data_IF_383184879576
#
_entry.id   IF_383184879576
#
_cell.length_a   1.000
_cell.length_b   1.000
_cell.length_c   1.000
_cell.angle_alpha   90.00
_cell.angle_beta   90.00
_cell.angle_gamma   90.00
#
_symmetry.space_group_name_H-M   'P 1'
#
loop_
_entity.id
_entity.type
_entity.pdbx_description
1 polymer ?
#
# COMPACT_ATOMS: atom_id res chain seq x y z
N UNK A 1 14.82 -14.19 -35.44
CA UNK A 1 14.53 -14.39 -33.91
C UNK A 1 13.57 -13.52 -33.79
N UNK A 2 12.38 -13.93 -33.11
CA UNK A 2 11.46 -13.52 -32.95
C UNK A 2 10.58 -12.64 -31.15
N UNK A 3 11.40 -11.28 -31.40
CA UNK A 3 10.83 -11.00 -30.35
C UNK A 3 9.06 -11.18 -29.36
N UNK A 4 9.27 -11.89 -28.96
CA UNK A 4 7.97 -12.25 -27.56
C UNK A 4 8.07 -11.33 -27.20
N UNK A 5 6.57 -10.17 -27.48
CA UNK A 5 5.81 -9.47 -27.00
C UNK A 5 5.61 -9.92 -24.89
N UNK A 6 6.33 -9.42 -24.41
CA UNK A 6 5.95 -9.64 -22.94
C UNK A 6 5.03 -9.04 -23.00
N UNK A 7 3.69 -9.63 -22.18
CA UNK A 7 2.10 -8.84 -22.09
C UNK A 7 3.17 -7.79 -20.87
N UNK A 8 2.99 -6.87 -21.06
CA UNK A 8 2.99 -6.24 -19.50
C UNK A 8 1.51 -6.33 -18.90
N UNK A 9 1.16 -7.06 -18.21
CA UNK A 9 0.58 -6.71 -17.11
C UNK A 9 0.27 -5.45 -16.60
N UNK A 10 -0.90 -4.83 -16.53
CA UNK A 10 -0.67 -3.90 -15.42
C UNK A 10 -0.90 -3.91 -14.19
N UNK A 11 -0.02 -3.07 -13.20
CA UNK A 11 0.07 -3.38 -12.28
C UNK A 11 -0.91 -3.88 -11.42
N UNK A 12 -0.86 -4.55 -10.45
CA UNK A 12 -1.90 -4.90 -9.13
C UNK A 12 -2.55 -3.47 -9.17
N UNK A 13 -3.60 -3.21 -9.40
CA UNK A 13 -4.89 -2.23 -8.83
C UNK A 13 -4.32 -1.64 -7.55
N UNK A 14 -3.68 -0.59 -7.03
CA UNK A 14 -3.67 -0.26 -5.62
C UNK A 14 -4.72 -0.61 -4.81
N UNK A 15 -4.55 -0.61 -3.63
CA UNK A 15 -5.29 -0.60 -2.65
C UNK A 15 -6.13 0.78 -2.86
N UNK A 16 -7.56 0.56 -3.14
CA UNK A 16 -8.46 0.94 -4.25
C UNK A 16 -8.78 2.36 -3.56
N UNK A 17 -8.44 3.56 -3.92
CA UNK A 17 -9.19 4.96 -3.34
C UNK A 17 -10.33 4.57 -3.29
N UNK A 18 -11.34 4.60 -2.76
CA UNK A 18 -12.88 4.50 -2.91
C UNK A 18 -13.60 5.55 -3.95
N UNK A 19 -12.60 6.27 -4.31
CA UNK A 19 -13.38 7.80 -5.35
C UNK A 19 -11.98 7.75 -6.20
N UNK A 20 -12.07 8.20 -8.10
CA UNK A 20 -11.42 8.79 -8.35
C UNK A 20 -10.67 10.08 -7.71
N UNK A 21 -9.69 10.22 -8.18
CA UNK A 21 -8.36 10.90 -8.26
C UNK A 21 -7.75 11.36 -9.60
N UNK A 22 -7.41 12.37 -9.59
CA UNK A 22 -6.93 12.90 -11.18
C UNK A 22 -5.38 12.53 -11.17
N UNK A 23 -4.57 12.31 -12.07
CA UNK A 23 -3.32 12.28 -12.03
C UNK A 23 -2.54 13.52 -11.95
N UNK A 24 -1.22 13.41 -10.89
CA UNK A 24 -0.53 14.16 -10.94
C UNK A 24 -0.34 15.45 -12.12
N UNK A 25 -0.39 15.12 -13.11
CA UNK A 25 0.09 16.20 -14.49
C UNK A 25 -1.49 16.75 -14.76
N UNK A 26 -2.56 16.34 -13.87
CA UNK A 26 -4.08 17.07 -14.38
C UNK A 26 -4.69 17.66 -13.38
N UNK A 27 -4.02 17.36 -11.91
CA UNK A 27 -4.24 17.91 -10.78
C UNK A 27 -4.21 19.96 -11.15
N UNK A 28 -5.57 20.22 -10.86
CA UNK A 28 -5.22 21.59 -10.61
C UNK A 28 -4.36 22.16 -9.43
N UNK A 29 -4.54 21.84 -8.48
CA UNK A 29 -3.83 22.38 -7.45
C UNK A 29 -2.07 22.25 -7.61
N UNK A 30 -2.12 20.48 -7.48
CA UNK A 30 -0.35 20.19 -8.47
C UNK A 30 -0.07 21.08 -9.34
N UNK A 31 -0.28 21.81 -10.41
CA UNK A 31 -0.49 22.61 -11.34
C UNK A 31 0.23 23.85 -11.04
N UNK A 32 -0.24 24.49 -10.33
CA UNK A 32 -0.16 25.81 -9.44
C UNK A 32 0.64 25.99 -8.20
N UNK A 33 0.17 24.72 -7.07
CA UNK A 33 1.15 24.46 -6.02
C UNK A 33 2.42 23.68 -6.32
N UNK A 34 3.34 24.05 -6.42
CA UNK A 34 4.73 23.24 -6.14
C UNK A 34 4.92 22.45 -5.56
N UNK A 35 5.29 21.18 -5.46
CA UNK A 35 5.18 20.85 -3.99
C UNK A 35 5.51 21.96 -2.67
N UNK A 36 4.75 21.55 -1.80
CA UNK A 36 5.02 22.51 -0.80
C UNK A 36 6.06 21.57 0.43
N UNK A 37 6.07 20.47 0.36
CA UNK A 37 6.95 20.11 1.41
C UNK A 37 8.35 20.31 1.00
N UNK A 38 8.84 20.94 -0.07
CA UNK A 38 10.29 21.25 0.00
C UNK A 38 10.56 22.18 0.44
N UNK A 39 12.21 22.33 1.35
CA UNK A 39 12.39 22.79 2.51
C UNK A 39 13.18 24.23 1.64
N UNK A 40 13.01 24.23 0.69
CA UNK A 40 13.41 25.83 -0.26
C UNK A 40 13.01 26.66 -0.62
N UNK A 41 11.77 25.88 -0.57
CA UNK A 41 10.51 27.02 -0.77
C UNK A 41 9.97 28.08 -0.23
N UNK A 42 10.12 29.34 -0.43
CA UNK A 42 9.08 30.47 0.47
C UNK A 42 7.32 29.82 0.17
N UNK A 43 6.67 30.88 1.28
CA UNK A 43 5.37 31.01 1.38
C UNK A 43 4.44 29.38 0.81
N UNK A 44 4.92 28.38 1.65
CA UNK A 44 3.88 27.14 1.86
C UNK A 44 2.64 27.17 1.92
N UNK A 45 2.89 27.67 3.82
CA UNK A 45 1.14 27.37 4.62
C UNK A 45 0.50 28.87 3.37
N UNK A 46 1.01 29.48 3.52
CA UNK A 46 -0.02 30.89 2.76
C UNK A 46 -0.78 29.75 0.95
N UNK A 47 -0.15 29.39 0.37
CA UNK A 47 -0.52 28.57 -0.66
C UNK A 47 -1.07 27.70 0.18
N UNK A 48 -1.36 26.70 1.12
CA UNK A 48 -2.19 25.36 1.26
C UNK A 48 -3.19 26.26 1.77
N UNK A 49 -3.22 27.58 2.05
CA UNK A 49 -4.38 28.05 2.72
C UNK A 49 -5.61 28.81 2.00
N UNK A 50 -4.46 29.47 0.90
CA UNK A 50 -5.64 29.90 -0.31
C UNK A 50 -6.04 28.84 -1.66
N UNK A 51 -5.37 27.90 -1.46
CA UNK A 51 -6.10 26.68 -1.66
C UNK A 51 -7.73 25.99 -1.24
N UNK A 52 -7.40 25.94 0.00
CA UNK A 52 -8.44 25.59 0.86
C UNK A 52 -9.45 26.58 0.76
N UNK A 53 -9.06 27.97 1.19
CA UNK A 53 -10.21 29.15 1.09
C UNK A 53 -10.74 28.65 -0.13
N UNK A 54 -9.86 28.82 -1.64
CA UNK A 54 -11.06 28.67 -2.73
C UNK A 54 -11.83 27.50 -2.81
N UNK A 55 -11.30 25.98 -2.33
CA UNK A 55 -12.44 24.70 -2.05
C UNK A 55 -13.27 25.51 -1.69
N UNK A 56 -13.69 25.94 -0.28
CA UNK A 56 -14.39 26.49 0.95
C UNK A 56 -15.34 27.75 0.27
N UNK A 57 -14.56 28.58 -0.67
CA UNK A 57 -15.44 29.50 -0.86
C UNK A 57 -16.71 29.10 -1.94
N UNK A 58 -16.13 28.04 -3.01
CA UNK A 58 -16.66 27.59 -4.45
C UNK A 58 -17.27 26.37 -4.04
N UNK A 59 -17.28 25.90 -3.13
CA UNK A 59 -18.10 24.29 -2.80
C UNK A 59 -19.00 24.23 -1.56
N UNK A 60 -20.26 24.82 -1.62
CA UNK A 60 -20.74 24.83 -0.60
C UNK A 60 -21.41 23.84 0.44
N UNK A 61 -21.54 22.51 -0.38
CA UNK A 61 -22.16 21.45 0.39
C UNK A 61 -20.88 20.71 0.82
N UNK A 62 -19.60 20.80 0.26
CA UNK A 62 -18.33 20.05 0.87
C UNK A 62 -18.01 20.86 1.73
N UNK A 63 -18.08 22.32 2.05
CA UNK A 63 -17.61 23.02 2.75
C UNK A 63 -18.64 23.04 3.89
N UNK A 64 -20.22 22.55 4.25
CA UNK A 64 -21.21 22.75 4.98
C UNK A 64 -20.26 21.23 5.49
N UNK A 65 -20.43 20.32 4.89
CA UNK A 65 -19.42 18.92 5.30
C UNK A 65 -18.32 18.98 6.18
N UNK A 66 -17.59 19.50 6.00
CA UNK A 66 -16.06 19.74 6.96
C UNK A 66 -16.94 21.23 7.84
N UNK A 67 -17.26 21.91 8.18
CA UNK A 67 -17.62 22.72 9.01
C UNK A 67 -18.37 22.00 9.91
N UNK A 68 -19.25 21.09 9.46
CA UNK A 68 -19.92 20.00 10.46
C UNK A 68 -19.04 18.70 11.17
N UNK A 69 -18.03 18.76 10.68
CA UNK A 69 -17.11 17.85 11.32
C UNK A 69 -15.59 18.77 11.79
N UNK A 70 -15.58 19.77 11.30
CA UNK A 70 -14.89 20.83 12.24
C UNK A 70 -15.92 21.11 13.50
N UNK A 71 -16.77 21.28 13.64
CA UNK A 71 -18.08 21.85 14.81
C UNK A 71 -17.60 20.59 15.94
N UNK A 72 -18.35 19.03 15.54
CA UNK A 72 -17.82 17.65 16.43
C UNK A 72 -17.02 17.79 16.85
N UNK A 73 -15.39 18.34 16.10
CA UNK A 73 -14.00 18.32 16.43
C UNK A 73 -14.09 19.36 17.72
N UNK A 74 -14.55 20.25 17.67
CA UNK A 74 -14.58 21.58 18.82
C UNK A 74 -15.70 20.98 20.07
N UNK A 75 -16.69 19.70 19.91
CA UNK A 75 -17.48 19.54 20.55
C UNK A 75 -18.98 20.25 20.92
N UNK A 76 -19.21 21.22 19.56
CA UNK A 76 -20.15 22.32 19.25
C UNK A 76 -21.44 21.39 18.55
N UNK A 77 -22.52 21.35 19.27
CA UNK A 77 -23.89 20.51 19.16
C UNK A 77 -24.98 21.70 18.63
N UNK A 78 -25.76 21.52 17.82
CA UNK A 78 -26.93 21.92 17.18
C UNK A 78 -26.50 23.05 16.22
N UNK A 79 -25.43 23.13 15.69
CA UNK A 79 -25.15 24.68 15.34
C UNK A 79 -26.28 24.50 13.30
N UNK A 80 -26.42 25.71 13.15
CA UNK A 80 -27.44 25.19 11.71
C UNK A 80 -26.17 26.06 10.91
N UNK A 81 -25.47 25.50 10.67
CA UNK A 81 -24.41 25.62 9.80
C UNK A 81 -24.85 25.58 8.23
N UNK A 82 -25.35 24.93 7.82
CA UNK A 82 -25.90 25.28 6.26
C UNK A 82 -26.62 26.07 6.21
N UNK A 83 -27.50 26.91 7.47
CA UNK A 83 -28.09 28.20 7.28
C UNK A 83 -26.80 29.92 7.46
N UNK A 84 -26.37 29.49 7.95
CA UNK A 84 -25.15 30.34 7.68
C UNK A 84 -24.47 31.26 6.75
N UNK A 85 -24.00 32.68 6.78
CA UNK A 85 -23.56 33.09 5.87
C UNK A 85 -22.04 33.30 6.25
N UNK A 86 -21.24 33.07 5.30
CA UNK A 86 -19.61 32.88 5.98
C UNK A 86 -19.01 34.09 5.25
N UNK A 87 -18.12 34.52 6.35
CA UNK A 87 -16.81 35.43 5.66
C UNK A 87 -15.84 34.04 5.86
N UNK A 88 -14.80 34.29 4.45
CA UNK A 88 -13.81 32.88 4.24
C UNK A 88 -12.67 33.86 3.69
N UNK A 89 -11.49 33.88 4.92
CA UNK A 89 -10.47 34.72 4.16
C UNK A 89 -9.11 34.09 4.58
N UNK A 90 -8.00 34.78 3.78
CA UNK A 90 -6.75 34.07 4.12
C UNK A 90 -6.11 35.83 4.87
N UNK A 91 -4.91 35.13 5.85
CA UNK A 91 -3.82 36.96 6.15
C UNK A 91 -4.67 37.64 6.92
N UNK A 92 -5.51 37.31 7.72
CA UNK A 92 -6.50 38.53 8.51
C UNK A 92 -5.49 38.89 9.32
N UNK A 93 -5.91 40.27 9.43
CA UNK A 93 -5.20 40.88 11.12
C UNK A 93 -5.27 40.25 12.10
N UNK A 94 -4.44 39.80 13.09
CA UNK A 94 -4.50 39.37 13.98
C UNK A 94 -3.36 40.22 15.23
N UNK A 95 -4.08 41.64 15.41
CA UNK A 95 -3.11 42.59 16.05
C UNK A 95 -2.02 42.84 15.48
N UNK A 96 -0.86 42.40 15.45
CA UNK A 96 0.15 42.69 15.08
C UNK A 96 0.65 41.88 13.62
N UNK A 97 -0.16 40.65 13.61
CA UNK A 97 0.34 39.19 13.71
C UNK A 97 -0.83 38.94 11.94
N UNK A 98 -0.85 38.21 11.49
CA UNK A 98 -2.04 37.15 10.35
C UNK A 98 -2.33 36.27 10.54
N UNK A 99 -3.36 35.37 10.83
CA UNK A 99 -4.21 34.29 10.35
C UNK A 99 -3.96 33.53 9.36
N UNK A 100 -3.62 32.54 8.80
CA UNK A 100 -3.37 31.77 7.56
C UNK A 100 -4.76 31.78 7.18
N UNK A 101 -6.02 31.14 8.08
CA UNK A 101 -6.89 31.25 7.52
C UNK A 101 -8.23 31.53 8.77
N UNK A 102 -9.08 32.47 8.51
CA UNK A 102 -10.45 32.91 8.99
C UNK A 102 -11.12 32.44 8.46
N UNK A 103 -13.01 31.72 9.62
CA UNK A 103 -13.91 31.05 9.01
C UNK A 103 -14.77 31.98 9.82
N UNK A 104 -15.65 33.44 9.25
CA UNK A 104 -16.72 34.04 10.38
C UNK A 104 -18.10 33.65 9.97
N UNK A 105 -19.06 33.14 10.82
CA UNK A 105 -20.61 32.69 10.76
C UNK A 105 -21.09 33.89 11.13
N UNK A 106 -22.01 34.03 10.29
CA UNK A 106 -23.41 35.00 10.56
C UNK A 106 -25.10 35.01 9.97
N UNK A 107 -25.88 35.06 10.64
CA UNK A 107 -27.10 34.55 10.83
C UNK A 107 -28.01 35.14 9.38
N UNK A 108 -27.09 36.68 9.29
CA UNK A 108 -27.98 37.32 8.16
C UNK A 108 -26.65 37.39 7.13
N UNK A 109 -27.57 37.59 6.22
CA UNK A 109 -26.54 38.07 4.97
C UNK A 109 -25.66 39.18 4.18
N UNK A 110 -26.73 40.19 5.01
CA UNK A 110 -25.54 41.49 4.93
C UNK A 110 -24.77 41.32 5.71
N UNK A 111 -24.10 40.21 6.47
CA UNK A 111 -23.18 40.39 7.51
C UNK A 111 -22.89 41.74 8.21
N UNK A 112 -23.74 42.51 8.48
CA UNK A 112 -23.80 43.79 9.95
C UNK A 112 -24.44 43.06 10.93
N UNK A 113 -24.42 41.64 11.19
CA UNK A 113 -24.94 41.41 12.80
C UNK A 113 -23.36 40.73 13.45
N UNK A 114 -23.73 40.73 14.58
CA UNK A 114 -22.68 40.47 16.00
C UNK A 114 -22.26 38.91 14.76
N UNK A 115 -21.02 37.92 14.84
CA UNK A 115 -20.74 36.99 14.53
C UNK A 115 -21.32 35.39 15.39
N UNK A 116 -21.99 34.92 14.99
CA UNK A 116 -22.20 33.69 15.87
C UNK A 116 -21.28 32.43 16.04
N UNK A 117 -20.18 32.36 14.66
CA UNK A 117 -19.28 31.40 15.38
C UNK A 117 -17.79 32.11 14.50
N UNK A 118 -16.79 31.26 15.07
CA UNK A 118 -15.45 31.81 14.51
C UNK A 118 -14.28 31.01 14.80
N UNK A 119 -13.69 30.29 13.61
CA UNK A 119 -12.66 29.78 13.45
C UNK A 119 -11.29 30.48 13.03
N UNK A 120 -10.57 30.24 13.58
CA UNK A 120 -8.87 30.78 13.09
C UNK A 120 -8.22 29.52 12.96
N UNK A 121 -7.30 28.89 11.72
CA UNK A 121 -6.75 28.07 11.37
C UNK A 121 -5.47 28.07 10.73
N UNK A 122 -4.75 28.06 12.00
CA UNK A 122 -3.21 28.01 11.15
C UNK A 122 -2.81 26.84 10.37
N UNK A 123 -2.02 27.01 9.58
CA UNK A 123 -1.93 25.92 8.73
C UNK A 123 -0.27 25.16 8.52
N UNK A 124 0.13 24.40 8.47
CA UNK A 124 1.17 23.82 9.09
C UNK A 124 1.92 22.56 7.89
N UNK A 125 2.73 22.25 6.93
CA UNK A 125 2.90 21.53 6.00
C UNK A 125 4.40 21.06 6.98
N UNK A 126 5.36 21.97 7.12
CA UNK A 126 6.62 21.34 7.28
C UNK A 126 7.06 21.87 8.43
N UNK A 127 7.28 22.97 8.72
CA UNK A 127 7.52 23.84 10.11
C UNK A 127 6.76 23.37 11.13
N UNK A 128 7.28 23.10 12.46
CA UNK A 128 6.56 23.03 14.01
C UNK A 128 5.93 24.65 13.89
N UNK A 129 4.91 24.31 15.20
CA UNK A 129 4.47 25.62 15.75
C UNK A 129 5.65 26.58 16.17
N UNK A 130 5.55 28.05 15.49
CA UNK A 130 6.85 29.27 15.14
C UNK A 130 6.54 30.09 17.41
N UNK A 131 7.81 29.99 17.42
CA UNK A 131 8.03 31.03 18.70
C UNK A 131 7.75 32.59 17.48
N UNK A 132 7.03 33.23 18.92
CA UNK A 132 6.88 34.88 18.12
C UNK A 132 6.97 36.04 19.68
N UNK A 133 6.96 37.07 19.12
CA UNK A 133 7.17 38.16 19.76
C UNK A 133 5.27 38.44 20.77
N UNK A 134 5.59 38.39 22.05
CA UNK A 134 4.12 39.27 23.02
C UNK A 134 3.84 40.25 22.00
N UNK A 135 2.67 40.49 22.05
CA UNK A 135 1.79 41.48 21.66
C UNK A 135 0.67 42.07 23.01
N UNK A 136 0.41 43.27 23.16
CA UNK A 136 -0.76 43.52 23.71
C UNK A 136 -1.92 44.06 23.40
N UNK A 137 -2.35 43.94 24.11
CA UNK A 137 -3.82 44.42 22.81
C UNK A 137 -4.25 45.13 24.25
N UNK A 138 -4.77 46.63 24.31
CA UNK A 138 -5.17 47.08 24.70
C UNK A 138 -4.53 48.21 25.86
N UNK A 139 -3.89 48.82 25.73
CA UNK A 139 -2.67 49.59 26.81
C UNK A 139 -1.72 50.14 26.10
N UNK A 140 -2.36 51.84 26.51
CA UNK A 140 -1.62 53.00 26.17
C UNK A 140 -0.28 53.31 26.19
N UNK A 141 0.47 53.73 24.79
CA UNK A 141 1.55 53.38 24.85
C UNK A 141 2.44 54.35 26.13
N UNK A 142 2.81 53.66 27.33
CA UNK A 142 4.01 54.30 27.77
C UNK A 142 5.20 53.38 27.46
N UNK A 143 6.46 54.09 27.09
CA UNK A 143 7.57 53.11 26.71
C UNK A 143 8.45 52.17 27.76
N UNK A 144 8.01 51.71 28.53
CA UNK A 144 8.77 50.39 29.15
C UNK A 144 9.40 49.82 28.20
N UNK A 145 10.88 49.52 29.06
CA UNK A 145 12.05 48.61 28.03
C UNK A 145 11.51 46.85 28.38
N UNK A 146 10.19 47.03 27.56
CA UNK A 146 10.02 44.87 27.82
C UNK A 146 11.44 43.93 27.27
N UNK A 147 11.67 43.53 28.35
CA UNK A 147 11.87 42.28 27.87
C UNK A 147 11.16 41.29 27.33
N UNK A 148 10.88 41.00 25.89
CA UNK A 148 10.70 40.48 25.12
C UNK A 148 10.02 39.09 25.16
N UNK A 149 9.11 38.93 25.98
CA UNK A 149 8.75 37.31 26.51
C UNK A 149 8.77 36.60 25.30
N UNK A 150 9.20 35.41 25.02
CA UNK A 150 9.05 34.92 23.64
C UNK A 150 7.85 34.22 24.05
N UNK A 151 6.41 34.33 23.00
CA UNK A 151 5.19 33.54 23.04
C UNK A 151 5.41 32.82 21.92
N UNK A 152 4.81 31.99 22.05
CA UNK A 152 3.79 31.04 20.34
C UNK A 152 3.10 31.98 19.85
N UNK A 153 2.80 31.26 19.13
CA UNK A 153 2.49 32.60 17.58
C UNK A 153 1.08 32.19 17.80
N UNK A 154 0.30 30.96 18.22
CA UNK A 154 -0.94 30.70 18.84
C UNK A 154 -1.41 31.17 20.14
N UNK A 155 -0.58 31.41 21.19
CA UNK A 155 -0.70 32.27 22.44
C UNK A 155 -1.12 33.66 21.75
N UNK A 156 -0.77 34.10 21.03
CA UNK A 156 -1.22 35.46 20.43
C UNK A 156 -2.74 35.28 19.91
N UNK A 157 -2.57 34.36 18.71
CA UNK A 157 -4.02 34.11 18.69
C UNK A 157 -5.47 33.58 19.38
N UNK A 158 -4.86 33.07 20.67
CA UNK A 158 -5.54 32.62 21.83
C UNK A 158 -5.99 33.90 22.32
N UNK A 159 -5.15 34.74 22.77
CA UNK A 159 -5.46 36.15 23.48
C UNK A 159 -6.81 36.88 22.87
N UNK A 160 -5.95 36.88 20.93
CA UNK A 160 -6.71 37.87 20.10
C UNK A 160 -8.26 37.02 19.86
N UNK A 161 -8.89 35.91 20.08
CA UNK A 161 -9.57 34.99 20.12
C UNK A 161 -10.84 35.54 21.03
N UNK A 162 -10.00 35.60 22.47
CA UNK A 162 -10.43 35.85 23.79
C UNK A 162 -11.28 37.52 23.79
N UNK A 163 -10.71 38.51 22.98
CA UNK A 163 -11.52 39.60 22.74
C UNK A 163 -12.54 39.42 22.12
N UNK A 164 -12.68 38.62 20.83
CA UNK A 164 -13.93 38.53 19.92
C UNK A 164 -15.23 38.66 20.53
N UNK A 165 -16.14 39.25 19.97
CA UNK A 165 -17.47 39.17 20.25
C UNK A 165 -18.10 37.84 19.71
N UNK A 166 -17.96 36.86 20.31
CA UNK A 166 -18.70 35.41 19.65
C UNK A 166 -18.56 34.90 20.91
N UNK A 167 -19.68 34.14 21.15
CA UNK A 167 -19.63 33.38 22.10
C UNK A 167 -18.86 32.28 22.38
N UNK A 168 -18.11 32.03 23.89
CA UNK A 168 -16.90 31.56 24.05
C UNK A 168 -17.10 30.04 23.99
N UNK A 169 -18.10 29.22 23.43
CA UNK A 169 -18.25 27.69 23.11
C UNK A 169 -18.74 27.66 21.30
N UNK A 170 -18.80 28.81 20.74
CA UNK A 170 -18.72 28.90 19.22
C UNK A 170 -17.73 29.81 18.55
N UNK A 171 -16.34 29.71 19.59
CA UNK A 171 -15.20 30.06 18.80
C UNK A 171 -13.77 29.18 19.48
N UNK A 172 -13.47 28.89 18.45
CA UNK A 172 -11.94 28.32 18.53
C UNK A 172 -11.05 28.18 17.40
N UNK A 173 -9.75 27.78 18.22
CA UNK A 173 -8.52 27.41 17.07
C UNK A 173 -8.12 26.32 16.61
N UNK A 174 -7.68 26.13 15.17
CA UNK A 174 -7.81 24.51 14.78
C UNK A 174 -6.45 24.69 13.99
N UNK A 175 -5.29 23.97 14.37
CA UNK A 175 -3.98 23.97 13.99
C UNK A 175 -4.22 22.73 13.04
N UNK A 176 -4.12 22.95 11.68
CA UNK A 176 -4.21 21.93 10.56
C UNK A 176 -2.67 21.23 9.83
N UNK A 177 -2.28 20.37 10.58
CA UNK A 177 -0.91 19.86 9.88
C UNK A 177 -0.88 18.76 10.63
N UNK A 178 0.48 18.20 9.98
CA UNK A 178 1.42 16.82 9.99
C UNK A 178 1.36 16.20 11.10
N UNK A 179 0.80 14.52 10.89
CA UNK A 179 0.96 14.47 12.47
C UNK A 179 2.37 14.31 13.35
N UNK A 180 3.22 14.63 12.83
CA UNK A 180 4.75 14.88 13.71
C UNK A 180 4.14 16.79 14.41
N UNK A 181 3.21 16.89 14.30
CA UNK A 181 2.94 18.36 15.08
C UNK A 181 1.39 18.28 16.19
N UNK A 182 1.14 17.56 15.69
CA UNK A 182 -0.36 17.18 16.42
C UNK A 182 -0.20 17.02 17.86
N UNK A 183 0.76 16.54 18.36
CA UNK A 183 1.04 16.95 20.25
C UNK A 183 1.21 17.94 20.58
N UNK A 184 1.95 19.04 19.68
CA UNK A 184 2.51 20.24 20.57
C UNK A 184 1.21 21.17 20.52
N UNK A 185 0.11 21.03 20.27
CA UNK A 185 -1.31 21.54 20.69
C UNK A 185 -1.45 21.39 22.36
N UNK A 186 -1.62 19.46 22.32
CA UNK A 186 -1.97 19.31 23.13
C UNK A 186 -0.53 19.67 24.76
N UNK A 187 0.15 19.46 24.22
CA UNK A 187 1.55 19.84 25.35
C UNK A 187 1.21 21.22 25.08
N UNK A 188 0.95 22.79 24.78
CA UNK A 188 1.01 23.85 24.74
C UNK A 188 -0.64 24.04 25.68
N UNK A 189 -2.02 23.74 25.77
CA UNK A 189 -2.99 23.33 26.62
C UNK A 189 -2.58 23.02 27.89
N UNK A 190 -1.45 21.69 28.12
CA UNK A 190 -1.23 20.94 29.19
C UNK A 190 -0.41 21.47 29.84
N UNK A 191 0.30 22.46 29.50
CA UNK A 191 1.23 24.01 30.05
C UNK A 191 0.54 25.06 30.44
N UNK A 192 -0.35 25.04 29.84
CA UNK A 192 -1.74 26.14 30.58
C UNK A 192 -1.04 27.51 29.59
N UNK A 193 -1.02 27.26 28.63
CA UNK A 193 -0.11 28.47 27.51
C UNK A 193 -1.43 28.66 26.37
N UNK A 194 -2.26 27.53 26.25
CA UNK A 194 -3.03 27.81 25.32
C UNK A 194 -5.13 27.44 26.22
N UNK A 195 -5.74 27.72 26.09
CA UNK A 195 -6.93 27.73 26.26
C UNK A 195 -7.53 26.44 25.95
N UNK A 196 -8.05 25.43 26.42
CA UNK A 196 -8.51 24.35 25.88
C UNK A 196 -9.79 24.59 24.58
N UNK A 197 -9.60 25.41 23.61
CA UNK A 197 -10.55 25.62 22.63
C UNK A 197 -9.47 25.71 21.18
N UNK A 198 -8.52 24.78 21.81
CA UNK A 198 -7.51 24.89 20.46
C UNK A 198 -7.71 23.25 19.82
N UNK A 199 -7.65 22.89 18.84
CA UNK A 199 -7.59 21.05 18.40
C UNK A 199 -6.47 21.21 17.09
N UNK A 200 -5.91 20.22 16.87
CA UNK A 200 -5.27 19.72 15.97
C UNK A 200 -5.90 19.20 14.68
N UNK A 201 -5.84 19.49 13.68
CA UNK A 201 -6.73 18.47 12.62
C UNK A 201 -5.42 17.90 11.91
N UNK A 202 -5.60 16.74 11.51
CA UNK A 202 -4.42 15.87 10.78
C UNK A 202 -4.85 16.41 8.96
N UNK A 203 -3.74 16.79 8.49
CA UNK A 203 -4.30 16.82 6.99
C UNK A 203 -4.88 15.51 6.44
N UNK A 204 -4.28 14.34 7.00
CA UNK A 204 -5.04 13.03 6.79
C UNK A 204 -6.13 12.82 6.94
N UNK A 205 -6.75 13.21 7.81
CA UNK A 205 -8.10 13.04 8.17
C UNK A 205 -9.11 14.34 7.90
N UNK A 206 -8.46 15.37 7.34
CA UNK A 206 -9.31 16.54 6.33
C UNK A 206 -9.54 15.44 4.97
N UNK A 207 -8.32 14.78 4.83
CA UNK A 207 -7.95 14.08 3.23
C UNK A 207 -9.55 13.22 3.14
N UNK A 208 -9.59 12.22 4.77
CA UNK A 208 -10.46 10.68 4.84
C UNK A 208 -12.15 11.93 4.93
N UNK A 209 -12.28 12.79 5.63
CA UNK A 209 -13.53 13.44 5.32
C UNK A 209 -14.04 13.95 3.82
N UNK A 210 -13.13 13.91 2.83
CA UNK A 210 -13.09 14.51 1.60
C UNK A 210 -13.62 13.06 0.74
N UNK A 211 -12.63 11.97 1.40
CA UNK A 211 -12.82 10.79 0.80
C UNK A 211 -14.20 10.27 1.04
N UNK A 212 -14.51 10.48 2.11
CA UNK A 212 -15.82 9.90 2.99
C UNK A 212 -16.86 10.55 1.83
N UNK A 213 -17.17 12.31 1.16
CA UNK A 213 -18.20 12.80 0.50
C UNK A 213 -18.23 12.32 -0.80
N UNK A 214 -16.82 12.24 -1.08
CA UNK A 214 -16.89 11.95 -2.71
C UNK A 214 -17.34 10.62 -2.79
N UNK A 215 -17.05 9.42 -1.87
CA UNK A 215 -17.71 8.02 -1.96
C UNK A 215 -19.22 7.81 -1.27
N UNK A 216 -19.75 8.72 -0.88
CA UNK A 216 -21.11 8.87 -0.83
C UNK A 216 -21.98 9.41 -1.90
N UNK A 217 -21.19 10.06 -3.03
CA UNK A 217 -21.79 10.62 -4.26
C UNK A 217 -23.03 11.95 -4.24
N UNK A 218 -22.69 12.22 -2.65
CA UNK A 218 -23.61 13.42 -2.18
C UNK A 218 -23.28 15.10 -3.29
N UNK A 219 -21.78 14.72 -3.48
CA UNK A 219 -21.44 16.48 -3.89
C UNK A 219 -21.50 17.10 -5.29
N UNK A 220 -22.10 17.95 -5.97
CA UNK A 220 -22.62 17.79 -7.33
C UNK A 220 -21.26 18.13 -8.05
N UNK A 221 -21.56 17.94 -9.61
CA UNK A 221 -20.03 17.15 -10.48
C UNK A 221 -19.73 18.25 -9.91
N UNK A 222 -19.99 19.96 -10.23
CA UNK A 222 -18.64 20.84 -9.76
C UNK A 222 -17.87 20.42 -8.66
N UNK A 223 -18.62 20.29 -7.78
CA UNK A 223 -17.65 20.56 -5.91
C UNK A 223 -17.23 19.01 -6.11
N UNK A 224 -17.62 18.08 -6.81
CA UNK A 224 -17.13 16.90 -6.88
C UNK A 224 -15.77 16.91 -7.69
N UNK A 225 -15.58 17.53 -8.38
CA UNK A 225 -14.13 18.56 -9.62
C UNK A 225 -13.13 18.55 -8.39
N UNK A 226 -13.48 19.83 -7.70
CA UNK A 226 -12.36 20.62 -6.63
C UNK A 226 -12.18 19.55 -5.85
N UNK A 227 -13.43 18.96 -5.12
CA UNK A 227 -12.91 17.48 -4.31
C UNK A 227 -11.79 16.43 -4.37
N UNK A 228 -11.81 16.17 -6.01
CA UNK A 228 -10.87 14.90 -6.56
C UNK A 228 -9.80 15.74 -6.30
N UNK A 229 -9.65 17.08 -6.65
CA UNK A 229 -8.43 17.50 -7.04
C UNK A 229 -7.90 17.79 -5.94
N UNK A 230 -8.63 18.73 -5.01
CA UNK A 230 -8.00 18.86 -3.69
C UNK A 230 -7.40 17.58 -2.71
N UNK A 231 -8.26 16.30 -2.52
CA UNK A 231 -7.89 15.29 -2.02
C UNK A 231 -6.62 14.45 -2.85
N UNK A 232 -6.23 14.46 -4.43
CA UNK A 232 -5.20 13.95 -4.85
C UNK A 232 -3.71 14.93 -4.56
N UNK A 233 -4.67 16.29 -4.53
CA UNK A 233 -3.37 17.11 -3.72
C UNK A 233 -2.62 16.87 -2.28
N UNK A 234 -3.71 16.31 -0.95
CA UNK A 234 -3.40 16.22 0.10
C UNK A 234 -2.18 14.85 -0.17
N UNK A 235 -3.03 13.68 -0.42
CA UNK A 235 -2.84 12.46 -0.68
C UNK A 235 -1.04 12.76 -0.94
N UNK A 236 -0.70 13.42 -2.08
CA UNK A 236 0.68 13.33 -3.01
C UNK A 236 1.56 14.24 -1.96
N UNK A 237 1.37 15.20 -1.41
CA UNK A 237 1.87 16.05 -0.44
C UNK A 237 1.52 16.06 0.78
N UNK A 238 0.61 16.03 1.09
CA UNK A 238 0.61 16.62 2.74
C UNK A 238 -0.02 15.28 3.90
N UNK A 239 0.09 14.14 3.22
CA UNK A 239 -0.21 12.73 3.59
C UNK A 239 0.64 12.29 4.08
N UNK A 240 0.86 11.96 5.43
CA UNK A 240 2.16 11.18 6.36
C UNK A 240 2.46 10.25 5.68
N UNK A 241 3.66 9.74 4.94
CA UNK A 241 4.31 8.72 4.20
C UNK A 241 4.47 7.52 5.68
N UNK A 242 4.01 7.61 7.14
CA UNK A 242 4.24 6.55 7.84
C UNK A 242 3.06 6.47 8.20
N UNK A 243 1.71 7.11 7.81
CA UNK A 243 0.12 6.72 7.44
C UNK A 243 -0.09 5.83 6.49
N UNK A 244 0.73 5.48 5.22
CA UNK A 244 0.65 4.96 4.62
C UNK A 244 1.35 2.80 4.41
N UNK A 245 0.32 2.26 5.03
CA UNK A 245 0.35 1.04 5.60
C UNK A 245 0.51 0.02 4.21
N UNK A 246 0.16 0.16 3.51
CA UNK A 246 0.11 -0.91 2.31
C UNK A 246 1.27 -0.90 0.84
N UNK A 247 1.93 0.19 0.88
CA UNK A 247 2.48 0.39 -0.22
C UNK A 247 4.28 1.23 -0.01
N UNK A 248 4.59 1.35 1.36
CA UNK A 248 5.95 2.01 1.55
C UNK A 248 7.49 0.90 0.97
N UNK A 249 8.13 1.06 0.34
CA UNK A 249 9.32 0.26 -0.15
C UNK A 249 10.24 1.13 0.77
N UNK A 250 10.45 -0.17 2.14
CA UNK A 250 11.10 -0.09 3.64
C UNK A 250 12.52 -0.34 3.16
N UNK A 251 13.58 0.19 3.95
CA UNK A 251 15.10 -0.55 4.00
C UNK A 251 15.39 -1.65 3.51
N UNK A 252 14.72 -2.91 4.10
CA UNK A 252 14.70 -4.05 4.05
C UNK A 252 14.45 -4.44 2.27
N UNK A 253 13.49 -3.35 1.86
CA UNK A 253 13.19 -3.70 0.50
C UNK A 253 14.26 -3.29 -0.42
N UNK A 254 14.41 -2.43 0.34
CA UNK A 254 15.73 -1.63 -0.57
C UNK A 254 17.24 -2.68 -1.00
N UNK A 255 17.16 -3.12 0.31
CA UNK A 255 18.45 -4.18 0.59
C UNK A 255 18.17 -5.35 0.05
N UNK A 256 16.91 -5.75 0.03
CA UNK A 256 16.56 -7.32 -1.06
C UNK A 256 17.18 -6.82 -2.76
N UNK A 257 16.30 -5.01 -3.08
CA UNK A 257 16.63 -4.93 -4.30
C UNK A 257 17.69 -5.05 -4.36
N UNK A 258 18.76 -4.60 -3.79
CA UNK A 258 20.45 -4.48 -3.97
C UNK A 258 21.35 -5.91 -3.82
N UNK A 259 20.76 -6.62 -2.85
CA UNK A 259 21.09 -7.82 -3.03
C UNK A 259 20.95 -9.05 -4.18
N UNK A 260 19.56 -8.78 -4.45
CA UNK A 260 18.97 -9.31 -5.72
C UNK A 260 19.62 -8.94 -6.92
N UNK A 261 20.30 -7.73 -6.95
CA UNK A 261 20.96 -7.14 -7.92
C UNK A 261 22.26 -7.38 -8.09
N UNK A 262 22.57 -7.92 -6.97
CA UNK A 262 24.08 -8.00 -7.23
C UNK A 262 24.09 -9.18 -7.07
N UNK A 263 23.47 -10.19 -6.09
CA UNK A 263 23.78 -11.50 -5.98
C UNK A 263 22.97 -12.74 -6.44
N UNK A 264 21.83 -11.98 -7.17
CA UNK A 264 20.65 -12.76 -7.74
C UNK A 264 21.12 -13.94 -9.00
N UNK A 265 21.66 -13.22 -9.59
CA UNK A 265 22.70 -13.52 -11.19
C UNK A 265 23.75 -15.11 -10.42
N UNK A 266 24.26 -14.66 -9.33
CA UNK A 266 25.11 -15.29 -9.03
C UNK A 266 24.53 -16.82 -8.26
N UNK A 267 23.25 -16.19 -7.44
CA UNK A 267 22.98 -17.55 -6.76
C UNK A 267 22.08 -18.66 -7.73
N UNK A 268 21.03 -17.71 -8.75
CA UNK A 268 20.41 -18.60 -10.11
C UNK A 268 21.47 -19.87 -10.58
N UNK A 269 22.64 -18.83 -11.04
CA UNK A 269 23.84 -19.51 -11.78
C UNK A 269 23.69 -21.11 -11.06
N UNK A 270 24.24 -20.90 -9.63
CA UNK A 270 24.41 -21.92 -8.84
C UNK A 270 23.80 -23.01 -8.63
N UNK A 271 22.45 -22.66 -8.26
CA UNK A 271 21.12 -23.45 -8.40
C UNK A 271 21.12 -24.12 -9.54
N UNK A 272 20.88 -23.56 -10.97
CA UNK A 272 21.01 -24.04 -12.10
C UNK A 272 21.92 -25.07 -12.05
N UNK A 273 23.25 -24.90 -12.25
CA UNK A 273 24.30 -25.96 -11.83
C UNK A 273 23.90 -26.99 -11.32
N UNK A 274 23.34 -26.91 -9.75
CA UNK A 274 23.12 -27.46 -8.89
C UNK A 274 22.27 -28.38 -9.75
N UNK A 275 20.82 -27.93 -10.55
CA UNK A 275 19.94 -28.89 -10.95
C UNK A 275 20.27 -29.77 -12.59
N UNK A 276 21.25 -29.17 -12.98
CA UNK A 276 21.53 -29.37 -14.32
C UNK A 276 21.64 -31.31 -14.34
N UNK A 277 22.19 -31.26 -13.57
CA UNK A 277 22.77 -33.42 -13.48
C UNK A 277 21.95 -34.27 -13.84
N UNK A 278 20.52 -33.90 -12.84
CA UNK A 278 19.12 -33.94 -13.11
C UNK A 278 18.40 -34.59 -14.51
N UNK A 279 19.19 -33.91 -15.22
CA UNK A 279 18.70 -34.27 -17.20
C UNK A 279 19.16 -35.60 -17.37
N UNK A 280 20.53 -35.86 -16.41
CA UNK A 280 20.99 -37.72 -16.67
C UNK A 280 20.01 -38.26 -15.80
N UNK A 281 19.92 -38.03 -14.83
CA UNK A 281 19.00 -38.96 -13.80
C UNK A 281 17.79 -39.16 -14.47
N UNK A 282 16.74 -38.09 -15.56
CA UNK A 282 15.74 -38.47 -16.20
C UNK A 282 15.98 -39.44 -17.92
N UNK A 283 17.35 -39.41 -18.27
CA UNK A 283 18.12 -39.87 -19.02
C UNK A 283 18.02 -41.74 -19.16
N UNK A 284 18.61 -41.89 -17.72
CA UNK A 284 19.02 -43.07 -16.59
C UNK A 284 18.13 -43.87 -16.63
N UNK A 285 16.53 -42.93 -15.99
CA UNK A 285 15.59 -43.23 -15.37
C UNK A 285 14.58 -45.11 -16.12
N UNK A 286 15.05 -44.95 -17.66
CA UNK A 286 14.39 -45.78 -18.95
C UNK A 286 12.56 -44.88 -18.78
N UNK A 287 12.33 -44.10 -18.14
CA UNK A 287 11.13 -43.48 -18.45
C UNK A 287 10.88 -43.00 -19.95
N UNK A 288 9.92 -43.41 -20.97
CA UNK A 288 9.36 -42.78 -21.89
C UNK A 288 8.88 -41.00 -21.40
N UNK A 289 10.09 -40.39 -21.49
CA UNK A 289 9.43 -38.90 -22.09
C UNK A 289 9.39 -38.52 -23.31
N UNK A 290 8.98 -37.49 -23.59
CA UNK A 290 8.58 -36.49 -24.83
C UNK A 290 9.41 -34.85 -24.23
N UNK A 291 10.78 -34.78 -24.78
CA UNK A 291 10.90 -33.49 -24.13
C UNK A 291 11.69 -33.00 -23.09
N UNK A 292 12.23 -33.73 -22.61
CA UNK A 292 13.11 -33.38 -21.40
C UNK A 292 13.74 -32.55 -21.60
N UNK A 293 13.61 -31.44 -20.41
CA UNK A 293 14.11 -29.98 -20.20
C UNK A 293 14.51 -29.29 -19.29
N UNK A 294 15.53 -28.45 -18.80
CA UNK A 294 15.61 -27.52 -18.04
C UNK A 294 15.23 -26.53 -18.00
N UNK A 295 14.05 -25.90 -17.11
CA UNK A 295 13.40 -25.05 -16.49
C UNK A 295 14.20 -24.23 -16.02
N UNK A 296 14.77 -22.74 -16.23
CA UNK A 296 15.66 -22.11 -15.31
C UNK A 296 14.85 -20.47 -15.14
N UNK A 297 13.98 -20.79 -14.08
CA UNK A 297 12.91 -19.94 -13.91
C UNK A 297 13.03 -19.50 -12.07
N UNK A 298 14.20 -18.84 -11.38
CA UNK A 298 14.53 -18.71 -10.18
C UNK A 298 14.40 -17.28 -10.24
N UNK A 299 14.00 -16.31 -9.19
CA UNK A 299 13.56 -14.86 -9.18
C UNK A 299 12.67 -14.67 -10.04
N UNK A 300 11.50 -15.49 -10.62
CA UNK A 300 10.78 -14.68 -11.73
C UNK A 300 9.11 -15.38 -10.92
N UNK A 301 8.08 -14.86 -11.25
CA UNK A 301 6.69 -15.30 -10.16
C UNK A 301 6.78 -16.95 -10.23
N UNK A 302 7.36 -17.97 -10.84
CA UNK A 302 7.50 -19.00 -10.51
C UNK A 302 9.06 -19.41 -10.12
N UNK A 303 9.23 -19.03 -8.79
CA UNK A 303 10.76 -19.69 -8.27
C UNK A 303 10.73 -20.96 -8.57
N UNK A 304 11.22 -21.45 -9.67
CA UNK A 304 11.47 -22.93 -9.62
C UNK A 304 13.07 -23.28 -10.81
N UNK A 305 13.67 -23.86 -10.11
CA UNK A 305 14.92 -24.49 -11.44
C UNK A 305 14.69 -26.34 -11.15
N UNK A 306 14.42 -26.08 -12.24
CA UNK A 306 13.65 -27.71 -12.79
C UNK A 306 13.84 -28.48 -14.02
N UNK A 307 14.20 -29.72 -13.68
CA UNK A 307 13.97 -30.53 -14.89
C UNK A 307 12.66 -31.51 -15.25
N UNK A 308 12.28 -31.39 -16.16
CA UNK A 308 10.41 -32.05 -16.30
C UNK A 308 10.81 -32.54 -17.75
N UNK A 309 9.55 -33.47 -18.06
CA UNK A 309 9.25 -34.32 -19.62
C UNK A 309 8.02 -34.43 -19.23
N UNK A 310 7.63 -34.62 -20.75
CA UNK A 310 6.08 -34.69 -20.61
C UNK A 310 6.17 -37.06 -20.55
N UNK A 311 4.95 -36.76 -20.44
CA UNK A 311 4.66 -38.82 -19.83
C UNK A 311 4.57 -39.13 -21.62
N UNK A 312 5.28 -39.86 -21.77
CA UNK A 312 4.38 -40.93 -23.15
C UNK A 312 3.82 -41.81 -23.12
N UNK A 313 2.94 -42.48 -23.27
CA UNK A 313 1.76 -43.55 -23.05
C UNK A 313 2.91 -44.42 -24.08
N UNK A 314 2.78 -45.80 -23.67
CA UNK A 314 3.46 -47.16 -24.10
C UNK A 314 2.88 -47.05 -25.76
N UNK A 315 4.08 -47.37 -26.19
CA UNK A 315 4.51 -47.20 -27.24
C UNK A 315 3.24 -46.61 -28.59
N UNK A 316 3.05 -45.27 -27.94
CA UNK A 316 3.03 -43.88 -28.94
C UNK A 316 3.98 -42.88 -29.29
N UNK A 317 4.20 -42.54 -30.19
CA UNK A 317 5.15 -41.24 -30.29
C UNK A 317 4.75 -40.03 -30.09
N UNK A 318 3.43 -39.38 -29.56
CA UNK A 318 2.88 -37.95 -29.29
C UNK A 318 2.83 -37.94 -27.44
N UNK A 319 2.66 -37.56 -26.73
CA UNK A 319 2.98 -36.99 -25.37
C UNK A 319 1.58 -37.27 -24.84
N UNK A 320 1.13 -37.39 -23.34
CA UNK A 320 0.08 -36.63 -23.30
C UNK A 320 0.42 -35.13 -22.46
N UNK A 321 0.26 -34.45 -23.11
CA UNK A 321 0.60 -32.77 -23.32
C UNK A 321 0.43 -32.19 -21.50
N UNK A 322 -0.80 -33.14 -21.48
CA UNK A 322 -1.41 -32.55 -19.94
C UNK A 322 -0.91 -33.11 -18.80
N UNK A 323 0.30 -34.58 -18.91
CA UNK A 323 0.92 -34.73 -17.89
C UNK A 323 2.44 -34.93 -18.08
N UNK A 324 2.63 -34.05 -16.99
CA UNK A 324 4.50 -33.51 -16.49
C UNK A 324 4.97 -34.80 -15.70
N UNK A 325 6.38 -34.93 -15.61
CA UNK A 325 6.83 -35.35 -14.11
C UNK A 325 8.33 -34.04 -14.38
N UNK A 326 8.07 -33.78 -13.05
CA UNK A 326 8.98 -32.29 -12.63
C UNK A 326 9.90 -32.93 -11.40
N UNK A 327 10.98 -32.53 -11.68
CA UNK A 327 12.07 -32.54 -10.39
C UNK A 327 12.78 -31.32 -10.39
N UNK A 328 13.70 -30.79 -9.17
CA UNK A 328 14.78 -30.14 -8.76
C UNK A 328 14.41 -29.43 -7.50
N UNK A 329 14.46 -27.99 -7.69
CA UNK A 329 14.29 -26.80 -6.54
C UNK A 329 13.49 -25.99 -6.79
N UNK A 330 12.25 -26.34 -5.90
CA UNK A 330 10.68 -25.22 -6.32
C UNK A 330 10.98 -24.75 -4.75
N UNK A 331 10.60 -23.08 -4.94
CA UNK A 331 11.07 -22.50 -3.64
C UNK A 331 12.10 -23.01 -2.53
N UNK A 332 12.51 -23.21 -1.37
CA UNK A 332 13.27 -23.40 -1.06
C UNK A 332 13.74 -25.27 -0.39
N UNK A 333 12.78 -26.07 -1.12
CA UNK A 333 13.08 -27.29 -1.37
C UNK A 333 12.87 -28.11 -2.80
N UNK A 334 13.77 -29.11 -2.38
CA UNK A 334 14.03 -30.39 -3.43
C UNK A 334 12.90 -30.59 -3.73
N UNK A 335 12.19 -31.13 -4.66
CA UNK A 335 11.28 -31.84 -5.04
C UNK A 335 10.93 -32.84 -6.05
N UNK A 336 10.18 -33.88 -6.04
CA UNK A 336 9.63 -34.69 -7.40
C UNK A 336 8.45 -34.78 -7.14
N UNK A 337 7.36 -34.35 -8.18
CA UNK A 337 6.36 -34.64 -8.68
C UNK A 337 5.60 -34.43 -10.09
N UNK A 338 4.61 -35.04 -9.99
CA UNK A 338 3.35 -35.16 -11.05
C UNK A 338 2.26 -34.40 -11.08
N UNK A 339 2.40 -33.57 -12.60
CA UNK A 339 1.31 -32.43 -12.82
C UNK A 339 0.33 -32.96 -13.34
N UNK A 340 -0.83 -32.90 -13.61
CA UNK A 340 -1.79 -32.97 -14.29
C UNK A 340 -2.75 -31.40 -15.07
N UNK A 341 -3.40 -31.08 -15.57
CA UNK A 341 -4.12 -30.18 -15.95
C UNK A 341 -5.48 -30.02 -15.20
N UNK A 342 -6.05 -29.81 -14.15
CA UNK A 342 -7.08 -29.96 -13.68
C UNK A 342 -8.64 -29.82 -14.75
N UNK A 343 -8.35 -29.40 -15.82
CA UNK A 343 -9.44 -29.19 -16.86
C UNK A 343 -9.39 -30.64 -17.65
N UNK A 344 -8.44 -31.52 -17.82
CA UNK A 344 -7.87 -32.97 -18.69
C UNK A 344 -9.32 -33.31 -18.48
N UNK A 345 -9.28 -33.89 -19.65
CA UNK A 345 -10.36 -35.38 -19.67
C UNK A 345 -9.64 -36.09 -18.28
N UNK A 346 -8.14 -36.44 -18.93
CA UNK A 346 -7.95 -38.21 -18.21
C UNK A 346 -7.41 -36.89 -16.27
N UNK A 347 -7.41 -36.20 -16.18
CA UNK A 347 -7.26 -35.30 -14.52
C UNK A 347 -8.17 -36.43 -13.52
N UNK A 348 -9.29 -36.93 -13.76
CA UNK A 348 -9.72 -38.05 -12.76
C UNK A 348 -9.62 -39.37 -12.89
N UNK A 349 -8.52 -40.02 -13.68
CA UNK A 349 -8.19 -41.12 -13.94
C UNK A 349 -6.92 -40.93 -13.28
N UNK A 350 -6.06 -40.01 -13.36
CA UNK A 350 -4.79 -39.85 -12.94
C UNK A 350 -4.90 -39.54 -11.66
N UNK A 351 -5.75 -39.28 -10.90
CA UNK A 351 -5.78 -38.85 -9.65
C UNK A 351 -6.38 -39.78 -8.68
N UNK A 352 -7.15 -40.84 -9.57
CA UNK A 352 -7.73 -42.03 -9.10
C UNK A 352 -6.60 -42.91 -9.08
N UNK A 353 -5.87 -43.00 -10.09
CA UNK A 353 -4.61 -44.32 -10.27
C UNK A 353 -3.52 -43.79 -9.19
N UNK A 354 -3.39 -42.86 -9.14
CA UNK A 354 -2.31 -42.45 -7.65
C UNK A 354 -3.14 -42.20 -6.41
N UNK A 355 -4.03 -42.35 -6.31
CA UNK A 355 -4.82 -42.75 -4.82
C UNK A 355 -4.80 -43.80 -4.42
N UNK A 356 -4.68 -44.65 -5.55
CA UNK A 356 -4.48 -46.37 -5.52
C UNK A 356 -2.91 -46.74 -4.93
N UNK A 357 -2.18 -46.06 -5.33
CA UNK A 357 -0.51 -46.18 -5.69
C UNK A 357 0.04 -45.17 -4.53
N UNK A 358 -0.50 -44.38 -3.41
CA UNK A 358 -0.10 -43.45 -2.61
C UNK A 358 0.40 -44.38 -1.26
N UNK A 359 -0.26 -45.70 -0.99
CA UNK A 359 -0.09 -46.65 -0.02
C UNK A 359 1.21 -47.44 -0.52
N UNK A 360 1.46 -47.75 -1.86
CA UNK A 360 2.87 -48.73 -2.04
C UNK A 360 4.14 -47.27 -2.15
N UNK A 361 3.74 -46.34 -2.32
CA UNK A 361 4.44 -45.36 -2.39
C UNK A 361 5.30 -44.89 -1.05
N UNK A 362 4.24 -44.34 0.02
CA UNK A 362 4.32 -44.44 0.88
C UNK A 362 4.97 -46.18 2.27
N UNK A 363 5.03 -46.87 1.65
CA UNK A 363 5.70 -47.97 1.93
C UNK A 363 7.04 -48.11 1.78
N UNK A 364 7.73 -46.73 0.67
CA UNK A 364 8.96 -46.89 0.92
C UNK A 364 9.60 -45.61 1.04
N UNK A 365 8.81 -45.16 0.79
CA UNK A 365 8.95 -43.62 1.41
C UNK A 365 7.52 -42.53 2.10
N UNK A 366 7.72 -42.64 3.83
CA UNK A 366 6.74 -41.96 3.72
C UNK A 366 6.56 -40.92 3.61
N UNK A 367 7.15 -39.56 3.04
CA UNK A 367 6.93 -38.27 2.64
C UNK A 367 6.42 -38.27 1.35
N UNK A 368 5.78 -38.91 1.14
CA UNK A 368 5.22 -38.94 -0.39
C UNK A 368 3.69 -38.99 -0.29
N UNK A 369 3.10 -37.33 -0.31
CA UNK A 369 1.88 -36.94 -0.11
C UNK A 369 1.07 -36.68 -1.42
N UNK A 370 -0.45 -36.45 -1.51
CA UNK A 370 -0.93 -35.92 -2.35
C UNK A 370 -1.09 -34.91 -1.70
N UNK A 371 -1.34 -33.26 -3.03
CA UNK A 371 -1.17 -31.86 -2.19
C UNK A 371 -2.91 -31.65 -1.93
N UNK A 372 -3.22 -30.82 -0.72
CA UNK A 372 -4.25 -30.60 -0.45
C UNK A 372 -4.71 -29.40 -1.78
N UNK A 373 -6.19 -29.79 -1.98
CA UNK A 373 -6.56 -28.88 -3.37
C UNK A 373 -6.31 -27.67 -2.83
N UNK A 374 -5.85 -26.53 -1.80
CA UNK A 374 -5.44 -25.25 -1.87
C UNK A 374 -3.60 -24.86 -1.91
N UNK A 375 -3.21 -26.29 -1.89
CA UNK A 375 -1.79 -26.23 -2.04
C UNK A 375 -1.33 -26.21 -3.92
N UNK A 376 -2.45 -26.79 -4.77
CA UNK A 376 -2.64 -27.22 -5.90
C UNK A 376 -3.64 -27.90 -6.42
N UNK A 377 -4.29 -27.23 -7.19
CA UNK A 377 -5.32 -28.17 -8.17
C UNK A 377 -4.15 -28.78 -9.41
N UNK A 378 -3.34 -28.72 -9.63
CA UNK A 378 -2.11 -29.16 -10.91
C UNK A 378 -1.43 -30.01 -10.02
N UNK A 379 -0.74 -30.19 -8.79
CA UNK A 379 -0.39 -31.44 -8.32
C UNK A 379 -0.87 -32.69 -8.27
N UNK A 380 -0.94 -33.97 -7.94
CA UNK A 380 -1.31 -34.97 -7.83
C UNK A 380 -0.79 -36.04 -7.08
N UNK A 381 0.86 -35.93 -6.91
CA UNK A 381 1.55 -36.46 -6.14
C UNK A 381 2.77 -35.85 -5.72
N UNK A 382 3.30 -35.67 -4.51
CA UNK A 382 4.91 -35.27 -4.59
C UNK A 382 5.56 -35.94 -3.60
N UNK A 383 7.16 -35.63 -3.07
CA UNK A 383 7.44 -35.84 -2.60
C UNK A 383 8.62 -34.74 -2.45
N UNK A 384 9.13 -34.05 -0.84
CA UNK A 384 9.98 -32.98 -1.03
C UNK A 384 10.53 -32.83 0.11
N UNK A 385 12.03 -32.62 0.27
CA UNK A 385 13.07 -32.34 1.32
C UNK A 385 13.38 -30.29 1.23
N UNK A 386 13.26 -30.25 2.80
CA UNK A 386 14.38 -29.02 2.68
C UNK A 386 15.42 -28.84 2.30
N UNK A 387 15.98 -27.72 1.73
CA UNK A 387 17.61 -27.68 0.67
C UNK A 387 17.91 -27.65 2.02
N UNK A 388 18.07 -27.36 3.35
CA UNK A 388 19.22 -26.92 4.48
C UNK A 388 19.74 -28.09 4.32
N UNK A 389 19.23 -29.64 4.12
CA UNK A 389 19.84 -31.15 4.29
C UNK A 389 21.23 -31.11 2.87
N UNK A 390 21.47 -30.35 2.19
CA UNK A 390 22.45 -30.22 1.10
C UNK A 390 23.87 -29.29 1.54
N UNK A 391 23.37 -28.82 2.96
CA UNK A 391 24.89 -27.66 3.37
C UNK A 391 25.17 -28.61 4.00
N UNK A 392 25.53 -30.12 4.57
CA UNK A 392 25.99 -30.81 5.25
C UNK A 392 26.51 -31.63 3.86
N UNK A 393 26.17 -31.91 2.69
CA UNK A 393 26.99 -32.54 1.85
C UNK A 393 27.89 -32.34 0.97
N UNK A 394 29.12 -32.99 1.25
CA UNK A 394 29.92 -32.13 0.47
C UNK A 394 29.85 -32.13 -1.37
N UNK A 395 29.26 -33.36 -1.68
CA UNK A 395 28.68 -33.18 -3.24
C UNK A 395 27.09 -33.35 -3.34
N UNK A 396 26.78 -31.83 -3.77
CA UNK A 396 25.26 -31.18 -3.41
C UNK A 396 24.42 -31.79 -4.57
N UNK A 397 25.30 -31.50 -5.39
CA UNK A 397 24.51 -32.18 -6.97
C UNK A 397 24.47 -33.50 -7.11
N UNK A 398 25.69 -34.28 -6.67
CA UNK A 398 25.52 -35.71 -6.78
C UNK A 398 24.05 -36.23 -5.38
N UNK A 399 23.85 -35.47 -4.36
CA UNK A 399 22.94 -35.58 -3.67
C UNK A 399 21.94 -35.31 -3.65
N UNK A 400 21.25 -34.25 -4.33
CA UNK A 400 20.28 -33.60 -5.45
C UNK A 400 19.79 -34.88 -6.12
N UNK A 401 20.65 -35.08 -7.10
CA UNK A 401 20.45 -36.53 -8.17
C UNK A 401 20.61 -37.64 -7.41
N UNK A 402 21.16 -38.10 -6.07
CA UNK A 402 19.99 -39.49 -5.66
C UNK A 402 18.79 -39.31 -4.73
N UNK A 403 18.70 -38.13 -4.51
CA UNK A 403 17.40 -37.98 -4.41
C UNK A 403 16.35 -38.24 -5.46
N UNK A 404 16.37 -37.59 -6.44
CA UNK A 404 15.26 -37.71 -7.09
C UNK A 404 15.43 -38.89 -8.01
N UNK A 405 16.76 -39.53 -8.13
CA UNK A 405 16.97 -41.03 -8.61
C UNK A 405 15.87 -41.33 -7.66
N UNK A 406 16.18 -42.13 -6.72
CA UNK A 406 15.86 -42.76 -5.48
C UNK A 406 14.14 -42.63 -5.79
N UNK A 407 13.17 -41.39 -5.95
CA UNK A 407 12.16 -40.62 -5.94
C UNK A 407 11.63 -41.14 -7.22
N UNK A 408 12.53 -41.32 -8.48
CA UNK A 408 11.99 -41.86 -9.57
C UNK A 408 11.56 -43.05 -9.68
N UNK A 409 12.79 -44.10 -8.91
CA UNK A 409 12.59 -45.53 -8.79
C UNK A 409 11.55 -45.99 -7.75
N UNK A 410 11.14 -44.98 -6.70
CA UNK A 410 9.92 -45.15 -6.01
C UNK A 410 8.73 -45.09 -7.15
N UNK A 411 8.40 -43.98 -8.16
CA UNK A 411 7.69 -44.30 -8.88
C UNK A 411 7.11 -45.12 -10.16
N UNK A 412 8.48 -45.97 -10.49
CA UNK A 412 8.49 -47.23 -11.27
C UNK A 412 8.31 -48.44 -10.18
N UNK A 413 8.81 -48.45 -8.68
CA UNK A 413 8.06 -49.46 -8.54
C UNK A 413 6.95 -49.67 -8.16
N UNK A 414 6.23 -48.69 -7.18
CA UNK A 414 5.03 -48.30 -7.06
C UNK A 414 4.04 -48.82 -8.12
N UNK A 415 3.75 -48.53 -9.26
CA UNK A 415 3.54 -48.81 -10.59
C UNK A 415 2.84 -47.84 -10.78
N UNK A 416 3.06 -46.46 -10.42
CA UNK A 416 2.46 -45.18 -11.00
C UNK A 416 3.12 -44.72 -12.07
N UNK A 417 4.21 -44.87 -12.72
CA UNK A 417 4.55 -44.71 -14.01
C UNK A 417 3.75 -45.81 -15.16
N UNK A 418 3.83 -46.91 -14.94
CA UNK A 418 3.00 -47.67 -15.87
C UNK A 418 1.64 -47.29 -15.92
N UNK A 419 0.78 -47.44 -15.15
CA UNK A 419 -0.83 -46.46 -14.62
C UNK A 419 -0.56 -45.51 -14.95
N UNK A 420 0.40 -44.59 -15.38
CA UNK A 420 -0.08 -43.10 -15.98
C UNK A 420 -0.09 -43.40 -17.01
N UNK A 421 1.11 -43.87 -17.94
CA UNK A 421 1.46 -44.14 -19.57
C UNK A 421 0.46 -44.95 -19.92
N UNK A 422 -0.62 -46.04 -19.27
CA UNK A 422 -1.53 -46.66 -19.77
C UNK A 422 -2.96 -45.52 -19.95
N UNK A 423 -3.30 -45.21 -18.98
CA UNK A 423 -4.21 -43.48 -18.97
C UNK A 423 -4.26 -42.73 -20.27
N UNK A 424 -2.73 -42.30 -20.68
CA UNK A 424 -2.24 -41.70 -21.43
C UNK A 424 -2.38 -42.77 -23.09
N UNK A 425 -2.52 -43.96 -22.96
CA UNK A 425 -3.05 -44.76 -23.77
C UNK A 425 -4.33 -44.89 -24.38
N UNK A 426 -5.52 -44.67 -23.42
CA UNK A 426 -6.75 -44.74 -23.81
C UNK A 426 -7.82 -43.93 -24.27
N UNK A 427 -7.09 -42.49 -23.87
CA UNK A 427 -8.03 -41.02 -24.06
C UNK A 427 -7.49 -40.67 -25.50
N UNK A 428 -6.95 -41.22 -26.56
CA UNK A 428 -6.92 -40.85 -27.88
C UNK A 428 -6.66 -42.01 -28.60
#
# INVERSE_FOLDING_TARGET
MPWSFIPIYPPPKPTTLRVHVPDPSANLFQRIIRNPTNPNRPMRERSCAEMLCVVLLNCPQLRTAIFEQLAELCGWQGLPLSELHYDIETEQAVGGKRDDLRIVGYENEDQTGAPVLLWTIEIKVQAGIHDSSHESYGEEDQPQAEVAVSVTQLENYDRWLETQAVAADRKAGIVLSIPSHAHQVDDLIQAGKLQPRWHCLRWSDLGRWIEDQLAAETLPPHEKVFAEHLLGFLLKFLQDPSEMNDHRIDIEDLALIRAYAQQGKACASRIHSLVSPLLQVFADSKIAFEKVAHQKALFRPSVRSVVWGYLVANGKRKPVPELCLWAGVHRDRARVWIEVSPNSPISSQVRSAIAERIGPLQARDPDWAIPAPEESAWRVVHISKPLAWLLMEEDQAGALAEFVRVAVEDLKQAGVVDALQLIGATDA
#
